data_IF_880450578473
#
_entry.id   IF_880450578473
#
_cell.length_a   1.000
_cell.length_b   1.000
_cell.length_c   1.000
_cell.angle_alpha   90.00
_cell.angle_beta   90.00
_cell.angle_gamma   90.00
#
_symmetry.space_group_name_H-M   'P 1'
#
loop_
_entity.id
_entity.type
_entity.pdbx_description
1 polymer ?
#
# COMPACT_ATOMS: atom_id res chain seq x y z
N UNK A 1 25.25 -10.82 -2.21
CA UNK A 1 24.25 -10.78 -1.81
C UNK A 1 23.25 -9.72 -2.50
N UNK A 2 24.76 -9.50 -3.70
CA UNK A 2 23.61 -8.58 -5.02
C UNK A 2 22.41 -8.62 -5.93
N UNK A 3 22.24 -10.16 -5.53
CA UNK A 3 20.95 -10.22 -6.71
C UNK A 3 19.63 -9.98 -6.34
N UNK A 4 19.30 -9.61 -4.54
CA UNK A 4 18.00 -9.56 -3.94
C UNK A 4 17.79 -8.11 -4.30
N UNK A 5 18.48 -7.08 -4.67
CA UNK A 5 17.96 -5.69 -4.92
C UNK A 5 16.75 -5.83 -5.94
N UNK A 6 16.44 -6.11 -7.38
CA UNK A 6 15.68 -6.13 -7.76
C UNK A 6 14.39 -7.06 -7.45
N UNK A 7 14.60 -8.43 -7.07
CA UNK A 7 13.51 -9.07 -5.74
C UNK A 7 12.97 -7.74 -4.94
N UNK A 8 13.93 -7.34 -3.85
CA UNK A 8 13.10 -6.43 -3.24
C UNK A 8 12.40 -5.38 -3.89
N UNK A 9 12.77 -4.62 -5.26
CA UNK A 9 12.49 -4.13 -5.38
C UNK A 9 11.08 -4.08 -6.37
N UNK A 10 10.99 -5.60 -6.96
CA UNK A 10 9.47 -5.67 -6.93
C UNK A 10 8.71 -6.62 -6.15
N UNK A 11 9.26 -6.61 -5.03
CA UNK A 11 7.85 -6.57 -3.61
C UNK A 11 7.52 -5.49 -3.73
N UNK A 12 8.43 -4.10 -3.08
CA UNK A 12 8.01 -3.43 -3.05
C UNK A 12 6.55 -2.27 -3.72
N UNK A 13 6.88 -2.56 -5.08
CA UNK A 13 5.93 -2.32 -6.37
C UNK A 13 4.87 -3.40 -5.82
N UNK A 14 5.02 -3.99 -5.85
CA UNK A 14 3.45 -5.41 -5.53
C UNK A 14 2.62 -5.01 -4.94
N UNK A 15 3.42 -4.39 -3.39
CA UNK A 15 3.18 -4.10 -2.13
C UNK A 15 2.24 -2.80 -2.27
N UNK A 16 2.81 -1.79 -3.05
CA UNK A 16 2.87 -0.33 -3.03
C UNK A 16 0.96 -0.57 -3.97
N UNK A 17 1.72 -1.32 -5.13
CA UNK A 17 -0.09 -1.44 -5.67
C UNK A 17 -0.97 -2.26 -4.97
N UNK A 18 -0.90 -3.36 -4.20
CA UNK A 18 -1.71 -3.80 -3.71
C UNK A 18 -2.44 -2.99 -2.54
N UNK A 19 -1.69 -1.89 -1.71
CA UNK A 19 -2.44 -0.46 -0.65
C UNK A 19 -3.21 0.44 -1.36
N UNK A 20 -2.89 1.09 -3.04
CA UNK A 20 -3.20 1.67 -3.75
C UNK A 20 -4.87 0.76 -4.53
N UNK A 21 -4.61 -0.50 -4.42
CA UNK A 21 -6.31 -1.24 -5.14
C UNK A 21 -6.85 -1.26 -3.81
N UNK A 22 -6.58 -1.50 -2.34
CA UNK A 22 -7.28 -1.24 -1.14
C UNK A 22 -7.90 -0.15 -1.05
N UNK A 23 -6.76 0.74 -0.75
CA UNK A 23 -7.99 2.13 -0.83
C UNK A 23 -8.62 2.75 -1.34
N UNK A 24 -8.13 2.71 -3.03
CA UNK A 24 -9.27 3.04 -4.14
C UNK A 24 -11.06 2.34 -3.76
N UNK A 25 -10.77 0.81 -3.07
CA UNK A 25 -12.03 0.26 -3.54
C UNK A 25 -12.78 0.55 -1.96
N UNK A 26 -11.56 1.58 -0.67
CA UNK A 26 -12.47 2.32 0.17
C UNK A 26 -13.12 3.44 -0.67
N UNK A 27 -12.39 4.13 -0.77
CA UNK A 27 -12.61 5.72 -1.44
C UNK A 27 -14.23 5.20 -2.51
N UNK A 28 -14.15 4.57 -3.06
CA UNK A 28 -15.58 3.92 -4.06
C UNK A 28 -16.56 4.09 -2.94
N UNK A 29 -16.42 2.80 -2.06
CA UNK A 29 -17.16 2.51 -1.01
C UNK A 29 -18.01 3.62 -0.01
N UNK A 30 -16.88 4.49 0.22
CA UNK A 30 -17.55 5.39 1.20
C UNK A 30 -18.11 6.64 0.34
N UNK A 31 -18.06 6.68 -1.67
CA UNK A 31 -18.71 8.20 -1.64
C UNK A 31 -20.22 7.35 -2.18
N UNK A 32 -20.24 5.85 -1.66
CA UNK A 32 -21.57 5.69 -2.52
C UNK A 32 -22.29 5.05 -1.24
N UNK A 33 -21.85 4.77 -0.37
CA UNK A 33 -22.28 4.24 0.94
C UNK A 33 -22.93 5.67 1.93
N UNK A 34 -24.14 5.71 2.37
CA UNK A 34 -24.66 6.45 3.28
C UNK A 34 -25.34 6.15 4.40
N UNK A 35 -24.70 7.03 5.41
CA UNK A 35 -25.36 6.94 7.21
C UNK A 35 -25.58 8.52 7.86
N UNK A 36 -26.28 8.62 8.40
CA UNK A 36 -26.76 9.61 8.99
C UNK A 36 -26.94 10.70 8.20
N UNK A 37 -28.23 10.66 6.65
CA UNK A 37 -28.49 11.14 5.81
C UNK A 37 -27.40 11.62 4.64
N UNK A 38 -26.12 10.84 4.43
CA UNK A 38 -24.89 11.99 3.70
C UNK A 38 -24.11 10.56 3.49
N UNK A 39 -23.50 10.69 2.75
CA UNK A 39 -22.51 9.87 2.14
C UNK A 39 -21.66 9.88 3.49
N UNK A 40 -20.63 8.76 3.48
CA UNK A 40 -19.50 8.26 5.22
C UNK A 40 -18.81 9.42 4.36
N UNK A 41 -17.89 9.68 3.14
CA UNK A 41 -16.40 10.81 2.65
C UNK A 41 -17.46 12.09 3.54
N UNK A 42 -18.44 12.51 3.72
CA UNK A 42 -18.70 13.76 4.16
C UNK A 42 -18.37 13.48 5.77
N UNK A 43 -18.01 12.21 6.01
CA UNK A 43 -17.85 12.57 7.94
C UNK A 43 -15.93 13.12 7.83
N UNK A 44 -15.54 14.07 8.97
CA UNK A 44 -14.41 14.43 9.06
C UNK A 44 -13.58 13.55 9.41
N UNK A 45 -13.63 12.30 10.35
CA UNK A 45 -13.11 11.26 10.17
C UNK A 45 -12.85 10.38 9.25
N UNK A 46 -13.48 10.33 8.38
CA UNK A 46 -13.49 9.32 7.42
C UNK A 46 -12.75 9.56 6.09
N UNK A 47 -12.53 11.44 5.94
CA UNK A 47 -11.65 12.06 5.36
C UNK A 47 -10.47 12.24 5.49
N UNK A 48 -10.05 12.58 7.70
CA UNK A 48 -9.07 12.20 7.68
C UNK A 48 -8.03 10.88 7.55
N UNK A 49 -8.94 9.99 7.62
CA UNK A 49 -8.09 8.35 7.61
C UNK A 49 -7.27 8.27 6.04
N UNK A 50 -8.82 8.64 5.09
CA UNK A 50 -8.34 8.32 3.73
C UNK A 50 -6.76 8.85 3.51
N UNK A 51 -7.08 10.72 3.96
CA UNK A 51 -5.80 11.81 3.62
C UNK A 51 -4.49 11.10 4.03
N UNK A 52 -4.84 10.63 5.27
CA UNK A 52 -3.48 9.83 6.11
C UNK A 52 -2.71 8.97 5.20
N UNK A 53 -3.71 8.04 4.78
CA UNK A 53 -3.15 6.50 4.13
C UNK A 53 -2.99 7.42 2.66
N UNK A 54 -3.35 8.35 2.47
CA UNK A 54 -3.27 8.85 0.56
C UNK A 54 -2.00 9.43 0.73
N UNK A 55 -1.38 10.39 1.87
CA UNK A 55 -0.03 11.06 2.03
C UNK A 55 1.10 9.77 2.25
N UNK A 56 0.95 8.36 2.78
CA UNK A 56 2.02 7.59 3.10
C UNK A 56 1.84 6.82 1.14
N UNK A 57 1.02 6.37 0.94
CA UNK A 57 0.96 5.88 -0.14
C UNK A 57 2.01 6.24 -1.75
N UNK A 58 1.40 7.78 -1.68
CA UNK A 58 2.06 8.33 -2.80
C UNK A 58 3.22 9.20 -2.12
N UNK A 59 3.30 9.32 -1.41
CA UNK A 59 4.99 8.86 -0.68
C UNK A 59 5.78 8.29 -0.94
N UNK A 60 5.06 6.55 -0.52
CA UNK A 60 6.00 5.48 -1.03
C UNK A 60 5.94 5.22 -2.53
N UNK A 61 5.08 5.71 -3.35
CA UNK A 61 4.73 5.50 -4.60
C UNK A 61 6.20 6.55 -5.42
N UNK A 62 6.32 8.03 -4.79
CA UNK A 62 7.57 8.31 -5.02
C UNK A 62 8.78 8.25 -5.01
N UNK A 63 9.10 7.07 -3.90
CA UNK A 63 10.15 6.61 -3.38
C UNK A 63 10.46 5.83 -4.43
N UNK A 64 9.91 4.69 -4.60
CA UNK A 64 9.72 3.96 -5.92
C UNK A 64 10.20 4.06 -7.22
N UNK A 65 9.48 5.42 -7.59
CA UNK A 65 9.94 5.98 -8.63
C UNK A 65 11.66 6.17 -9.01
N UNK A 66 12.08 6.84 -7.93
CA UNK A 66 13.25 7.32 -7.73
C UNK A 66 14.33 6.08 -7.87
N UNK A 67 13.76 5.38 -7.13
CA UNK A 67 14.67 3.95 -7.19
C UNK A 67 14.63 3.47 -8.03
N UNK A 68 13.32 2.75 -8.74
CA UNK A 68 13.33 2.48 -10.79
C UNK A 68 14.43 3.09 -11.43
N UNK A 69 14.33 4.47 -11.14
CA UNK A 69 14.91 5.59 -12.09
C UNK A 69 16.69 5.28 -12.11
N UNK A 70 16.92 5.10 -10.65
CA UNK A 70 18.17 5.49 -10.60
C UNK A 70 19.07 3.95 -10.77
N UNK A 71 18.46 2.73 -10.87
CA UNK A 71 18.45 1.56 -10.84
C UNK A 71 18.60 1.31 -12.92
N UNK A 72 17.59 2.10 -13.22
CA UNK A 72 17.65 2.02 -14.29
C UNK A 72 19.20 3.31 -15.17
N UNK A 73 19.98 3.75 -14.70
CA UNK A 73 20.60 4.90 -15.23
C UNK A 73 22.04 4.59 -14.23
N UNK A 74 22.13 3.51 -13.48
CA UNK A 74 23.33 3.52 -12.80
C UNK A 74 24.07 1.87 -13.52
N UNK A 75 25.21 1.91 -13.28
CA UNK A 75 25.81 0.57 -13.87
C UNK A 75 25.22 -0.30 -12.76
N UNK A 76 25.54 -1.79 -13.51
CA UNK A 76 24.48 -2.64 -12.50
C UNK A 76 25.52 -3.07 -11.26
N UNK A 77 27.17 -2.61 -11.16
CA UNK A 77 27.79 -3.22 -10.44
C UNK A 77 27.45 -2.07 -8.70
N UNK A 78 27.40 -0.75 -9.47
CA UNK A 78 27.34 0.33 -9.06
C UNK A 78 25.78 0.23 -7.95
N UNK A 79 25.19 -0.24 -8.91
CA UNK A 79 23.18 0.09 -8.51
C UNK A 79 23.51 -1.17 -7.68
N UNK A 80 24.33 -1.83 -7.51
CA UNK A 80 23.77 -2.99 -6.26
C UNK A 80 24.75 -2.81 -5.08
N UNK A 81 25.75 -1.86 -5.23
CA UNK A 81 26.77 -1.20 -4.13
C UNK A 81 26.26 -0.24 -3.22
N UNK A 82 25.54 0.87 -4.10
CA UNK A 82 24.81 1.97 -3.35
C UNK A 82 23.97 1.53 -3.18
N UNK A 83 22.83 1.08 -3.60
CA UNK A 83 21.56 0.72 -3.71
C UNK A 83 20.89 -0.44 -2.65
N UNK A 84 21.61 -0.85 -2.42
CA UNK A 84 21.20 -2.36 -1.38
C UNK A 84 20.41 -1.78 -0.27
N UNK A 85 21.57 -0.90 0.40
CA UNK A 85 20.31 -0.68 1.96
C UNK A 85 19.17 -0.15 1.92
N UNK A 86 19.36 0.91 0.55
CA UNK A 86 18.04 1.81 0.47
C UNK A 86 17.11 1.15 -0.06
N UNK A 87 17.16 -0.08 -0.78
CA UNK A 87 16.45 -0.95 -1.49
C UNK A 87 15.48 -2.27 -0.34
N UNK A 88 16.01 -2.07 0.56
CA UNK A 88 16.08 -2.93 1.83
C UNK A 88 14.83 -2.01 2.56
N UNK A 89 15.55 -0.81 2.61
CA UNK A 89 14.54 0.30 3.60
C UNK A 89 13.14 0.18 2.47
N UNK A 90 13.18 0.63 1.30
CA UNK A 90 11.92 0.89 0.54
C UNK A 90 10.89 -0.67 0.25
N UNK A 91 12.02 -1.88 0.59
CA UNK A 91 10.92 -3.06 0.51
C UNK A 91 10.29 -2.90 1.99
N UNK A 92 11.13 -2.77 3.08
CA UNK A 92 10.31 -2.93 4.23
C UNK A 92 9.24 -1.96 4.61
N UNK A 93 9.20 -0.73 4.23
CA UNK A 93 8.34 0.42 4.31
C UNK A 93 7.24 0.29 3.52
N UNK A 94 6.99 -0.68 2.14
CA UNK A 94 6.24 -0.69 1.49
C UNK A 94 5.44 -1.77 2.30
N UNK A 95 5.42 -2.55 2.81
CA UNK A 95 4.93 -3.75 3.61
C UNK A 95 3.66 -2.71 4.61
N UNK A 96 4.57 -1.65 5.59
CA UNK A 96 4.20 -0.80 6.57
C UNK A 96 2.80 -0.04 5.91
N UNK A 97 3.14 0.59 4.55
CA UNK A 97 2.23 1.36 4.48
C UNK A 97 1.18 0.48 3.19
N UNK A 98 1.25 -0.86 2.76
CA UNK A 98 0.11 -1.76 2.29
C UNK A 98 -0.30 -2.28 3.67
N UNK A 99 0.10 -2.33 4.92
CA UNK A 99 -0.61 -2.95 6.22
C UNK A 99 -1.31 -1.41 6.86
N UNK A 100 -1.44 -0.32 6.36
CA UNK A 100 -1.55 1.02 6.86
C UNK A 100 -2.90 1.40 5.84
N UNK A 101 -3.02 1.28 4.84
CA UNK A 101 -4.00 1.23 3.93
C UNK A 101 -4.58 -0.10 4.08
N UNK A 102 -4.74 -1.06 4.28
CA UNK A 102 -5.76 -2.26 4.27
C UNK A 102 -6.32 -2.25 5.05
N UNK A 103 -5.63 -2.26 6.36
CA UNK A 103 -6.80 -1.42 7.76
C UNK A 103 -7.32 -0.64 7.65
N UNK A 104 -6.95 0.28 7.31
CA UNK A 104 -7.90 1.89 7.00
C UNK A 104 -9.13 1.25 6.01
N UNK A 105 -9.06 0.51 4.80
CA UNK A 105 -10.06 0.05 4.27
C UNK A 105 -10.88 -1.00 4.64
N UNK A 106 -10.33 -1.50 5.48
CA UNK A 106 -11.08 -2.80 6.16
C UNK A 106 -11.70 -1.73 7.28
N UNK A 107 -11.50 -1.03 8.15
CA UNK A 107 -12.56 -0.01 8.78
C UNK A 107 -13.45 0.34 8.38
N UNK A 108 -12.95 0.94 7.05
CA UNK A 108 -14.14 1.66 6.41
C UNK A 108 -15.18 1.24 5.97
N UNK A 109 -15.09 -0.22 5.36
CA UNK A 109 -16.15 -0.98 4.96
C UNK A 109 -16.45 -1.46 6.16
N UNK A 110 -16.39 -1.47 7.13
CA UNK A 110 -16.77 -2.09 8.95
C UNK A 110 -17.33 -3.81 8.47
N UNK A 111 -18.31 -4.31 9.12
CA UNK A 111 -18.65 -5.35 9.08
C UNK A 111 -18.36 -5.83 7.58
N UNK A 112 -18.56 -5.43 6.68
CA UNK A 112 -18.32 -6.19 5.36
C UNK A 112 -16.78 -6.25 5.16
N UNK A 113 -16.02 -5.60 5.54
CA UNK A 113 -14.34 -5.98 5.86
C UNK A 113 -14.06 -6.90 5.77
N UNK A 114 -14.87 -7.32 6.91
CA UNK A 114 -14.51 -8.92 7.47
C UNK A 114 -15.35 -9.93 6.42
N UNK A 115 -15.84 -9.93 5.63
CA UNK A 115 -16.64 -11.08 4.83
C UNK A 115 -15.77 -11.15 3.81
N UNK A 116 -15.33 -12.77 3.72
CA UNK A 116 -14.71 -13.40 2.35
C UNK A 116 -15.57 -13.38 0.95
N UNK A 117 -17.12 -12.56 1.05
CA UNK A 117 -17.60 -12.76 -0.01
C UNK A 117 -18.22 -11.21 -0.31
N UNK A 118 -18.96 -11.11 -1.17
CA UNK A 118 -19.41 -10.00 -2.02
C UNK A 118 -18.44 -8.47 -1.72
N UNK A 119 -19.02 -7.29 -1.11
CA UNK A 119 -18.35 -6.25 -1.67
C UNK A 119 -16.87 -6.04 -0.60
N UNK A 120 -17.34 -6.62 0.71
CA UNK A 120 -15.32 -6.73 1.15
C UNK A 120 -14.62 -7.45 0.74
N UNK A 121 -14.99 -8.88 -0.10
CA UNK A 121 -14.07 -9.94 -0.49
C UNK A 121 -12.46 -9.46 -0.80
N UNK A 122 -12.43 -8.15 -1.48
CA UNK A 122 -11.13 -7.81 -2.09
C UNK A 122 -10.50 -6.91 -1.00
N UNK A 123 -11.31 -6.36 -0.28
CA UNK A 123 -10.34 -5.63 1.03
C UNK A 123 -9.77 -6.73 1.91
N UNK A 124 -10.93 -7.68 2.63
CA UNK A 124 -10.67 -8.82 3.41
C UNK A 124 -9.32 -9.25 2.82
N UNK A 125 -9.28 -9.68 1.76
CA UNK A 125 -7.79 -10.61 1.18
C UNK A 125 -6.94 -9.46 0.85
N UNK A 126 -6.70 -7.99 0.61
CA UNK A 126 -5.52 -7.01 0.72
C UNK A 126 -5.40 -7.19 2.51
N UNK A 127 -5.97 -7.46 3.04
CA UNK A 127 -5.80 -6.60 4.90
C UNK A 127 -5.16 -8.17 4.55
N UNK A 128 -5.87 -9.39 4.91
CA UNK A 128 -4.93 -10.96 5.37
C UNK A 128 -3.48 -10.84 4.31
N UNK A 129 -3.59 -10.43 3.37
CA UNK A 129 -2.03 -10.48 2.94
C UNK A 129 -1.24 -9.72 3.09
N UNK A 130 -0.88 -8.63 3.41
CA UNK A 130 -0.30 -7.46 3.73
C UNK A 130 0.63 -8.24 4.65
N UNK A 131 0.31 -9.35 5.51
CA UNK A 131 1.06 -9.77 6.73
C UNK A 131 2.25 -10.17 6.11
N UNK A 132 2.35 -10.74 4.83
CA UNK A 132 3.54 -11.69 4.25
C UNK A 132 4.13 -10.44 3.82
N UNK A 133 3.88 -9.14 3.51
CA UNK A 133 4.99 -8.75 2.71
C UNK A 133 5.56 -7.48 3.94
N UNK A 134 5.46 -7.87 5.20
CA UNK A 134 5.82 -7.59 6.71
C UNK A 134 7.51 -8.48 6.87
N UNK A 135 6.78 -9.69 6.67
CA UNK A 135 7.98 -10.48 7.13
C UNK A 135 9.29 -9.71 6.36
N UNK A 136 10.60 -10.18 7.64
CA UNK A 136 11.72 -9.82 7.23
C UNK A 136 12.50 -11.51 6.47
N UNK A 137 12.82 -10.64 5.10
CA UNK A 137 14.02 -11.81 4.57
C UNK A 137 15.18 -11.19 4.20
#
# INVERSE_FOLDING_TARGET
MTNFNHERLSIAIGATRQARVALSAAMEYVLKREAFGKPLVDQPVVRHRLAKCGALLESQWAWVEQFVYQMTKLPKATADVELGGLTAMVKAQSGIVLNECAQCAQLLFGGNGYTKSGQGELVESKWRHSFLYEMPF
#
